data_IF_372736868140
#
_entry.id   IF_372736868140
#
_cell.length_a   1.000
_cell.length_b   1.000
_cell.length_c   1.000
_cell.angle_alpha   90.00
_cell.angle_beta   90.00
_cell.angle_gamma   90.00
#
_symmetry.space_group_name_H-M   'P 1'
#
loop_
_entity.id
_entity.type
_entity.pdbx_description
1 polymer ?
#
# COMPACT_ATOMS: atom_id res chain seq x y z
N UNK A 1 -26.40 1.72 -5.91
CA UNK A 1 -25.21 1.24 -5.39
C UNK A 1 -25.09 -0.43 -5.95
N UNK A 2 -23.98 -0.99 -7.31
CA UNK A 2 -23.94 -2.42 -7.43
C UNK A 2 -23.10 -3.33 -6.28
N UNK A 3 -22.11 -2.39 -5.71
CA UNK A 3 -21.00 -3.09 -5.09
C UNK A 3 -20.33 -2.11 -3.96
N UNK A 4 -20.36 -2.20 -2.85
CA UNK A 4 -19.36 -1.91 -1.88
C UNK A 4 -18.43 -2.56 -1.13
N UNK A 5 -17.39 -1.74 -1.04
CA UNK A 5 -15.95 -2.30 -0.77
C UNK A 5 -15.94 -1.86 1.06
N UNK A 6 -15.30 -2.83 1.67
CA UNK A 6 -15.50 -2.85 3.34
C UNK A 6 -13.37 -2.96 3.37
N UNK A 7 -13.00 -1.89 3.86
CA UNK A 7 -11.42 -2.76 4.07
C UNK A 7 -10.68 -1.06 4.97
N UNK A 8 -9.33 -1.21 5.20
CA UNK A 8 -8.63 0.01 5.64
C UNK A 8 -8.20 0.63 4.24
N UNK A 9 -8.16 1.85 4.74
CA UNK A 9 -7.40 3.24 4.02
C UNK A 9 -5.98 3.24 3.89
N UNK A 10 -5.34 2.65 3.14
CA UNK A 10 -4.00 2.91 3.26
C UNK A 10 -3.50 3.74 2.25
N UNK A 11 -1.94 3.82 2.37
CA UNK A 11 -1.03 4.93 1.45
C UNK A 11 0.31 4.05 1.31
N UNK A 12 0.00 3.51 -0.48
CA UNK A 12 1.12 2.80 -0.85
C UNK A 12 2.54 3.37 -1.42
N UNK A 13 3.16 2.85 -0.49
CA UNK A 13 4.42 4.14 -0.79
C UNK A 13 5.74 2.72 -1.84
N UNK A 14 5.66 3.09 -2.93
CA UNK A 14 6.75 2.12 -3.75
C UNK A 14 8.16 2.74 -3.88
N UNK A 15 9.05 2.21 -2.99
CA UNK A 15 10.63 2.92 -2.87
C UNK A 15 11.37 1.26 -4.26
N UNK A 16 12.45 1.98 -5.14
CA UNK A 16 13.39 1.36 -5.73
C UNK A 16 14.84 1.55 -4.68
N UNK A 17 14.97 -0.36 -4.38
CA UNK A 17 15.98 -0.24 -3.65
C UNK A 17 17.29 -1.37 -4.25
N UNK A 18 18.39 -0.65 -4.03
CA UNK A 18 19.61 -1.77 -4.91
C UNK A 18 19.31 -2.99 -4.26
N UNK A 19 19.57 -3.44 -2.83
CA UNK A 19 19.34 -4.85 -2.67
C UNK A 19 18.04 -5.07 -1.27
N UNK A 20 17.32 -5.83 -1.89
CA UNK A 20 16.34 -6.52 -1.10
C UNK A 20 16.69 -7.14 1.24
N UNK A 21 18.08 -8.15 0.54
CA UNK A 21 18.79 -8.81 1.67
C UNK A 21 18.89 -7.84 2.62
N UNK A 22 19.29 -6.61 2.67
CA UNK A 22 19.92 -5.64 3.30
C UNK A 22 19.29 -5.41 4.44
N UNK A 23 17.65 -5.11 3.59
CA UNK A 23 16.46 -4.79 4.55
C UNK A 23 15.29 -5.86 5.37
N UNK A 24 16.02 -7.19 5.28
CA UNK A 24 15.76 -8.65 5.98
C UNK A 24 14.28 -8.28 5.30
N UNK A 25 14.31 -8.22 3.93
CA UNK A 25 13.06 -8.36 3.62
C UNK A 25 12.84 -9.32 2.22
N UNK A 26 11.99 -10.47 2.22
CA UNK A 26 12.42 -11.58 0.89
C UNK A 26 11.50 -11.15 0.15
N UNK A 27 12.01 -11.36 -1.34
CA UNK A 27 11.20 -11.05 -2.36
C UNK A 27 9.74 -11.71 -2.65
N UNK A 28 8.82 -10.89 -2.93
CA UNK A 28 7.40 -11.98 -3.24
C UNK A 28 6.75 -12.03 -1.78
N UNK A 29 7.18 -11.67 -0.75
CA UNK A 29 6.55 -11.80 0.63
C UNK A 29 6.05 -10.86 0.73
N UNK A 30 4.67 -10.71 1.67
CA UNK A 30 4.04 -9.52 2.22
C UNK A 30 4.44 -9.36 4.08
N UNK A 31 4.53 -9.00 4.93
CA UNK A 31 4.78 -8.68 6.24
C UNK A 31 3.95 -7.76 6.91
N UNK A 32 3.66 -7.99 8.15
CA UNK A 32 2.94 -7.02 8.81
C UNK A 32 4.21 -7.00 9.91
N UNK A 33 3.96 -5.49 10.41
CA UNK A 33 5.28 -5.30 11.57
C UNK A 33 4.42 -3.81 12.64
N UNK A 34 5.12 -4.06 13.47
CA UNK A 34 5.00 -2.51 14.47
C UNK A 34 4.82 -0.84 13.68
N UNK A 35 4.29 -0.20 14.23
CA UNK A 35 4.38 1.14 13.69
C UNK A 35 6.06 1.27 13.77
N UNK A 36 6.76 0.83 15.01
CA UNK A 36 7.65 1.49 15.10
C UNK A 36 9.07 0.89 13.96
N UNK A 37 8.86 -0.34 13.73
CA UNK A 37 9.13 -1.21 12.52
C UNK A 37 9.08 -0.28 11.25
N UNK A 38 8.00 0.24 10.92
CA UNK A 38 7.59 0.97 9.97
C UNK A 38 8.15 2.14 9.87
N UNK A 39 8.18 2.74 11.08
CA UNK A 39 9.33 3.79 11.31
C UNK A 39 10.85 4.35 10.85
N UNK A 40 11.16 2.95 11.37
CA UNK A 40 13.03 2.63 10.96
C UNK A 40 12.70 2.19 9.45
N UNK A 41 12.10 1.51 8.93
CA UNK A 41 11.97 1.25 7.93
C UNK A 41 12.12 2.34 6.57
N UNK A 42 10.77 3.24 7.13
CA UNK A 42 10.68 4.40 6.11
C UNK A 42 12.11 5.48 6.36
N UNK A 43 12.58 5.68 7.26
CA UNK A 43 13.70 6.09 7.87
C UNK A 43 14.90 6.13 7.00
N UNK A 44 15.32 4.85 6.47
CA UNK A 44 15.85 4.12 5.99
C UNK A 44 15.89 4.33 4.46
N UNK A 45 14.44 4.28 3.96
CA UNK A 45 14.56 4.22 2.31
C UNK A 45 14.00 5.96 1.96
N UNK A 46 14.03 6.43 2.92
CA UNK A 46 14.10 8.01 2.75
C UNK A 46 15.42 8.57 2.25
N UNK A 47 16.26 8.09 3.01
CA UNK A 47 17.69 8.35 3.17
C UNK A 47 18.73 7.31 1.27
N UNK A 48 18.21 5.85 1.66
CA UNK A 48 19.05 5.09 0.65
C UNK A 48 18.23 4.42 -0.52
N UNK A 49 16.65 4.53 -0.50
CA UNK A 49 15.57 4.41 -1.69
C UNK A 49 15.59 5.18 -2.54
N UNK A 50 15.28 5.26 -3.50
CA UNK A 50 14.21 5.73 -4.30
C UNK A 50 12.98 5.85 -4.51
N UNK A 51 12.22 6.35 -4.24
CA UNK A 51 10.20 6.98 -3.85
C UNK A 51 10.49 6.58 -5.56
N UNK A 52 9.51 5.58 -6.12
CA UNK A 52 8.78 5.89 -7.49
C UNK A 52 7.37 6.32 -7.45
N UNK A 53 6.75 5.79 -5.99
CA UNK A 53 5.40 6.36 -6.24
C UNK A 53 4.91 6.26 -5.03
N UNK A 54 4.10 7.28 -4.84
CA UNK A 54 3.31 7.40 -3.36
C UNK A 54 1.96 7.96 -3.81
N UNK A 55 0.85 6.55 -3.50
CA UNK A 55 -0.68 6.66 -3.58
C UNK A 55 -1.30 6.27 -2.51
N UNK A 56 -2.92 6.33 -2.98
CA UNK A 56 -4.08 5.87 -2.50
C UNK A 56 -3.48 4.19 -2.48
N UNK A 57 -4.03 3.21 -1.56
CA UNK A 57 -3.78 2.19 -1.36
C UNK A 57 -4.51 1.52 -0.76
N UNK A 58 -4.47 -0.20 -0.36
CA UNK A 58 -5.72 -0.78 -0.09
C UNK A 58 -6.65 -1.91 -1.03
N UNK A 59 -6.29 -3.32 -0.95
CA UNK A 59 -7.14 -4.06 -1.83
C UNK A 59 -8.49 -3.50 -2.02
N UNK A 60 -9.11 -4.00 -1.01
CA UNK A 60 -10.71 -3.32 -1.66
C UNK A 60 -10.77 -2.00 -1.49
N UNK A 61 -9.91 -0.90 -0.99
CA UNK A 61 -10.36 0.46 -2.26
C UNK A 61 -9.90 0.83 -3.52
N UNK A 62 -8.72 0.07 -4.09
CA UNK A 62 -8.38 -0.33 -5.05
C UNK A 62 -9.00 -1.15 -6.45
N UNK A 63 -9.62 -2.09 -5.87
CA UNK A 63 -10.74 -2.76 -6.66
C UNK A 63 -11.83 -2.09 -6.79
N UNK A 64 -12.36 -1.22 -5.47
CA UNK A 64 -14.00 -0.49 -5.66
C UNK A 64 -13.58 0.61 -7.11
N UNK A 65 -12.67 1.49 -6.81
CA UNK A 65 -11.76 2.55 -7.30
C UNK A 65 -12.41 1.88 -8.97
N UNK A 66 -11.35 0.41 -9.37
CA UNK A 66 -11.43 0.02 -10.62
C UNK A 66 -12.84 0.21 -11.16
N UNK A 67 -13.52 -0.77 -10.48
CA UNK A 67 -14.76 -1.07 -10.70
C UNK A 67 -15.75 -0.05 -11.05
N UNK A 68 -15.69 1.34 -10.36
CA UNK A 68 -16.42 2.63 -10.58
C UNK A 68 -15.83 3.35 -11.94
N UNK A 69 -14.81 2.67 -12.32
CA UNK A 69 -13.87 3.13 -13.37
C UNK A 69 -14.22 2.35 -14.96
N UNK A 70 -14.93 1.47 -14.50
CA UNK A 70 -15.56 0.27 -15.44
C UNK A 70 -17.26 0.65 -15.55
N UNK A 71 -17.54 1.25 -14.88
CA UNK A 71 -19.35 2.15 -15.03
C UNK A 71 -20.29 1.21 -13.63
N UNK A 72 -19.34 0.71 -13.06
CA UNK A 72 -20.48 0.33 -11.74
C UNK A 72 -20.66 1.14 -11.02
N UNK A 73 -22.34 1.38 -10.12
CA UNK A 73 -22.58 2.48 -9.34
C UNK A 73 -21.55 1.65 -7.72
N UNK A 74 -20.42 1.88 -6.94
CA UNK A 74 -19.91 1.42 -6.06
C UNK A 74 -19.79 2.96 -5.37
N UNK A 75 -19.79 1.72 -4.17
CA UNK A 75 -19.28 2.53 -2.58
C UNK A 75 -18.15 2.05 -2.02
N UNK A 76 -17.51 2.62 -1.07
CA UNK A 76 -16.42 2.19 0.06
C UNK A 76 -16.59 2.52 1.85
N UNK A 77 -16.25 1.64 2.45
CA UNK A 77 -16.37 2.02 4.13
C UNK A 77 -15.29 2.04 4.69
N UNK A 78 -14.60 2.14 5.38
CA UNK A 78 -13.13 2.19 5.55
C UNK A 78 -12.46 3.30 6.67
N UNK A 79 -11.54 2.70 7.46
CA UNK A 79 -10.80 3.68 8.54
C UNK A 79 -9.45 3.60 7.96
N UNK A 80 -8.60 4.83 8.51
CA UNK A 80 -7.41 5.09 8.50
C UNK A 80 -6.52 4.82 9.98
#
# INVERSE_FOLDING_TARGET
MDVVGLGALNVDMVYEVDDLASLGIEKGRERMGSYEEFKDLLKFLKKKGKLRMKSGGGSAANTIYALGRMGFSCGYLGKT
#
